data_IF_156245522631
#
_entry.id   IF_156245522631
#
_cell.length_a   1.000
_cell.length_b   1.000
_cell.length_c   1.000
_cell.angle_alpha   90.00
_cell.angle_beta   90.00
_cell.angle_gamma   90.00
#
_symmetry.space_group_name_H-M   'P 1'
#
loop_
_entity.id
_entity.type
_entity.pdbx_description
1 polymer ?
#
# COMPACT_ATOMS: atom_id res chain seq x y z
N UNK A 1 50.18 5.12 -1.97
CA UNK A 1 48.79 4.18 -2.16
C UNK A 1 47.66 5.10 -2.12
N UNK A 2 46.61 5.98 -2.34
CA UNK A 2 45.55 6.46 -2.30
C UNK A 2 44.35 5.28 -2.44
N UNK A 3 43.92 4.83 -1.58
CA UNK A 3 42.95 3.83 -1.77
C UNK A 3 41.47 4.66 -2.05
N UNK A 4 40.96 4.51 -3.29
CA UNK A 4 39.50 4.82 -3.98
C UNK A 4 38.39 4.13 -2.46
N UNK A 5 37.37 5.18 -1.77
CA UNK A 5 36.50 4.47 -1.24
C UNK A 5 35.88 4.39 -2.25
N UNK A 6 35.00 3.53 -2.90
CA UNK A 6 33.67 3.26 -3.67
C UNK A 6 32.69 3.98 -2.51
N UNK A 7 32.43 4.93 -3.18
CA UNK A 7 30.71 5.54 -2.24
C UNK A 7 29.87 4.18 -2.72
N UNK A 8 29.53 3.41 -1.57
CA UNK A 8 28.26 2.27 -1.45
C UNK A 8 26.96 3.47 -1.91
N UNK A 9 26.78 3.02 -3.25
CA UNK A 9 25.29 3.86 -3.99
C UNK A 9 24.21 3.65 -2.92
N UNK A 10 23.90 4.86 -2.60
CA UNK A 10 22.90 4.58 -1.42
C UNK A 10 21.61 4.43 -2.52
N UNK A 11 20.79 3.29 -1.51
CA UNK A 11 19.55 3.15 -2.29
C UNK A 11 18.83 4.18 -2.65
N UNK A 12 18.56 4.19 -3.84
CA UNK A 12 17.46 5.39 -4.23
C UNK A 12 16.29 4.59 -3.87
N UNK A 13 15.47 5.96 -3.05
CA UNK A 13 14.20 5.28 -2.48
C UNK A 13 13.01 4.93 -3.52
N UNK A 14 12.31 4.00 -3.55
CA UNK A 14 11.87 3.34 -4.30
C UNK A 14 10.54 4.29 -5.33
N UNK A 15 10.87 5.13 -6.60
CA UNK A 15 9.92 6.35 -6.79
C UNK A 15 8.75 5.88 -7.58
N UNK A 16 7.69 5.87 -6.81
CA UNK A 16 6.25 5.94 -7.31
C UNK A 16 5.94 6.93 -8.67
N UNK A 17 6.19 6.64 -9.77
CA UNK A 17 5.98 7.31 -10.67
C UNK A 17 3.96 7.60 -11.26
N UNK A 18 3.47 8.54 -10.83
CA UNK A 18 2.08 8.59 -11.31
C UNK A 18 1.98 9.43 -12.10
N UNK A 19 0.68 9.68 -12.96
CA UNK A 19 -0.07 10.33 -14.11
C UNK A 19 0.27 11.70 -13.56
N UNK A 20 0.39 12.91 -14.58
CA UNK A 20 0.46 14.13 -14.42
C UNK A 20 -1.01 14.55 -13.50
N UNK A 21 -1.10 15.51 -12.60
CA UNK A 21 -2.01 15.75 -11.48
C UNK A 21 -2.78 15.35 -10.61
N UNK A 22 -1.84 14.17 -10.25
CA UNK A 22 -2.08 13.10 -8.93
C UNK A 22 -1.57 13.56 -7.67
N UNK A 23 -1.68 14.03 -7.07
CA UNK A 23 -1.53 14.30 -5.64
C UNK A 23 -0.58 12.94 -5.10
N UNK A 24 0.29 13.56 -3.50
CA UNK A 24 0.81 12.56 -2.97
C UNK A 24 1.49 12.74 -1.93
N UNK A 25 1.83 12.35 -0.81
CA UNK A 25 2.60 12.22 0.81
C UNK A 25 3.60 10.66 0.77
N UNK A 26 3.85 11.24 1.46
CA UNK A 26 5.48 9.62 1.88
C UNK A 26 4.83 10.07 3.69
N UNK A 27 4.91 8.79 4.39
CA UNK A 27 4.15 8.27 5.69
C UNK A 27 5.28 7.52 6.08
N UNK A 28 5.15 7.28 6.95
CA UNK A 28 6.59 6.58 7.94
C UNK A 28 5.46 5.16 7.92
N UNK A 29 5.95 4.05 8.18
CA UNK A 29 5.73 2.63 8.79
C UNK A 29 5.92 2.16 10.05
N UNK A 30 5.30 1.57 11.06
CA UNK A 30 3.92 1.57 10.90
C UNK A 30 3.25 3.28 11.12
N UNK A 31 2.13 3.71 10.41
CA UNK A 31 1.56 5.14 10.78
C UNK A 31 0.83 5.31 11.79
N UNK A 32 0.59 6.12 12.07
CA UNK A 32 0.29 7.09 13.41
C UNK A 32 -1.19 6.24 13.78
N UNK A 33 -2.13 6.30 12.93
CA UNK A 33 -2.96 5.66 12.84
C UNK A 33 -3.45 4.09 12.79
N UNK A 34 -2.49 3.13 12.64
CA UNK A 34 -2.31 2.11 12.80
C UNK A 34 -1.05 1.82 13.91
N UNK A 35 -0.80 1.88 14.56
CA UNK A 35 0.75 1.66 15.32
C UNK A 35 0.68 -0.10 15.94
N UNK A 36 -0.31 -1.22 15.55
CA UNK A 36 -0.18 -2.15 15.54
C UNK A 36 0.47 -2.70 14.66
N UNK A 37 0.33 -2.17 13.24
CA UNK A 37 1.53 -2.61 12.47
C UNK A 37 2.50 -3.08 12.08
N UNK A 38 2.80 -4.31 12.03
CA UNK A 38 4.54 -4.73 12.18
C UNK A 38 5.45 -4.87 11.07
N UNK A 39 4.72 -4.06 9.62
CA UNK A 39 6.12 -3.98 8.84
C UNK A 39 6.38 -2.26 9.39
N UNK A 40 7.56 -1.94 8.72
CA UNK A 40 8.28 -0.69 8.75
C UNK A 40 8.65 -0.25 8.21
N UNK A 41 9.18 0.59 7.40
CA UNK A 41 9.56 1.87 6.68
C UNK A 41 9.09 2.94 6.26
N UNK A 42 8.51 3.06 4.40
CA UNK A 42 8.02 3.58 4.24
C UNK A 42 6.68 3.77 3.40
N UNK A 43 5.85 4.48 3.16
CA UNK A 43 4.89 4.34 2.56
C UNK A 43 4.75 5.87 1.32
N UNK A 44 5.05 5.38 0.50
CA UNK A 44 4.90 6.42 -0.74
C UNK A 44 3.53 6.22 -1.47
N UNK A 45 2.59 6.87 -1.60
CA UNK A 45 1.33 7.27 -2.25
C UNK A 45 1.04 8.24 -2.79
N UNK A 46 0.00 7.65 -3.74
CA UNK A 46 -0.31 8.77 -5.03
C UNK A 46 -1.90 8.46 -5.27
N UNK A 47 -2.58 9.77 -5.38
CA UNK A 47 -3.94 9.73 -5.18
C UNK A 47 -4.41 10.38 -6.65
N UNK A 48 -5.49 10.35 -6.82
CA UNK A 48 -6.07 10.65 -8.33
C UNK A 48 -6.87 11.36 -8.08
N UNK A 49 -7.01 12.40 -9.33
CA UNK A 49 -7.17 13.94 -9.18
C UNK A 49 -9.18 13.22 -8.82
N UNK A 50 -9.68 14.00 -8.25
CA UNK A 50 -11.36 13.55 -7.83
C UNK A 50 -11.02 12.26 -6.79
N UNK A 51 -10.12 11.95 -6.16
CA UNK A 51 -10.24 10.89 -5.10
C UNK A 51 -11.23 10.93 -4.36
N UNK A 52 -11.67 12.21 -3.33
CA UNK A 52 -12.49 12.73 -2.44
C UNK A 52 -13.56 12.90 -2.98
N UNK A 53 -14.06 12.73 -4.35
CA UNK A 53 -15.75 13.25 -4.62
C UNK A 53 -16.03 11.92 -4.87
N UNK A 54 -17.61 11.53 -4.33
CA UNK A 54 -18.34 10.31 -4.66
C UNK A 54 -18.52 10.56 -6.10
N UNK A 55 -18.52 11.76 -6.59
CA UNK A 55 -19.35 11.88 -7.78
C UNK A 55 -18.40 11.46 -9.20
N UNK A 56 -16.88 10.94 -8.71
CA UNK A 56 -16.11 11.41 -10.10
C UNK A 56 -15.62 9.97 -9.88
N UNK A 57 -15.43 9.69 -11.48
CA UNK A 57 -14.79 8.53 -11.97
C UNK A 57 -13.73 7.99 -11.47
N UNK A 58 -12.79 8.81 -11.10
CA UNK A 58 -11.65 8.13 -9.96
C UNK A 58 -11.94 8.62 -7.96
N UNK A 59 -13.00 8.24 -7.40
CA UNK A 59 -13.33 8.45 -6.45
C UNK A 59 -12.80 7.03 -5.68
N UNK A 60 -12.06 7.62 -4.50
CA UNK A 60 -11.09 6.36 -3.88
C UNK A 60 -10.31 5.62 -4.69
N UNK A 61 -9.42 6.28 -5.68
CA UNK A 61 -8.58 5.71 -6.62
C UNK A 61 -7.03 6.07 -6.03
N UNK A 62 -6.18 5.54 -6.02
CA UNK A 62 -4.94 5.44 -5.51
C UNK A 62 -4.12 4.13 -5.68
N UNK A 63 -2.74 5.03 -5.55
CA UNK A 63 -1.84 3.85 -5.46
C UNK A 63 -0.70 3.93 -4.22
N UNK A 64 -0.17 3.13 -3.88
CA UNK A 64 1.26 3.02 -3.16
C UNK A 64 2.31 1.49 -3.30
N UNK A 65 3.20 2.55 -2.92
CA UNK A 65 4.57 1.61 -2.68
C UNK A 65 4.89 1.89 -1.00
N UNK A 66 4.87 0.57 -0.53
CA UNK A 66 5.96 0.21 1.03
C UNK A 66 7.07 -0.25 0.70
N UNK A 67 7.96 0.85 1.01
CA UNK A 67 9.34 0.45 0.70
C UNK A 67 9.13 -0.03 2.60
N UNK A 68 9.88 -1.30 2.55
CA UNK A 68 10.10 -1.64 3.79
C UNK A 68 11.22 -2.10 4.07
N UNK A 69 11.88 -2.31 5.60
CA UNK A 69 12.78 -2.69 6.14
C UNK A 69 12.99 -4.50 6.30
N UNK A 70 14.50 -4.50 5.86
CA UNK A 70 14.48 -6.12 5.47
C UNK A 70 13.33 -7.12 6.17
N UNK A 71 12.55 -8.26 5.04
CA UNK A 71 11.80 -8.72 6.13
C UNK A 71 11.58 -10.74 5.79
N UNK A 72 11.75 -11.22 6.36
CA UNK A 72 12.42 -13.14 5.97
C UNK A 72 11.27 -13.54 4.51
N UNK A 73 9.89 -13.28 4.29
CA UNK A 73 9.08 -13.59 3.76
C UNK A 73 7.60 -12.55 3.95
N UNK A 74 7.12 -11.95 2.71
CA UNK A 74 5.97 -11.44 2.22
C UNK A 74 4.95 -12.32 1.75
N UNK A 75 3.91 -12.88 2.93
CA UNK A 75 3.31 -14.08 1.97
C UNK A 75 1.60 -13.48 2.39
N UNK A 76 0.87 -14.09 1.55
CA UNK A 76 -0.51 -13.76 1.37
C UNK A 76 -1.24 -13.41 3.07
N UNK A 77 -0.45 -14.56 4.18
CA UNK A 77 -1.16 -14.51 5.21
C UNK A 77 -0.50 -12.67 5.87
N UNK A 78 0.60 -12.77 5.68
CA UNK A 78 1.32 -10.90 6.25
C UNK A 78 0.83 -9.94 5.62
N UNK A 79 0.49 -9.94 4.38
CA UNK A 79 -0.25 -8.60 3.63
C UNK A 79 -1.53 -8.43 4.20
N UNK A 80 -2.50 -9.40 4.27
CA UNK A 80 -4.10 -9.59 4.27
C UNK A 80 -3.78 -9.06 5.81
N UNK A 81 -3.01 -9.54 6.90
CA UNK A 81 -3.27 -8.81 8.03
C UNK A 81 -2.86 -7.64 8.24
N UNK A 82 -1.65 -7.02 7.59
CA UNK A 82 -1.18 -6.02 7.90
C UNK A 82 -2.07 -4.51 7.15
N UNK A 83 -2.20 -5.44 5.93
CA UNK A 83 -3.96 -4.33 5.14
C UNK A 83 -4.82 -3.88 6.19
N UNK A 84 -5.16 -5.35 6.95
CA UNK A 84 -6.61 -5.02 7.82
C UNK A 84 -6.27 -3.89 8.71
N UNK A 85 -4.92 -4.33 9.14
CA UNK A 85 -4.92 -3.41 10.32
C UNK A 85 -4.55 -1.56 10.02
N UNK A 86 -4.42 -1.77 8.92
CA UNK A 86 -3.99 -0.40 7.78
C UNK A 86 -5.55 0.07 8.01
N UNK A 87 -5.94 -0.37 6.99
CA UNK A 87 -7.43 -0.05 6.84
C UNK A 87 -8.04 0.06 8.19
N UNK A 88 -7.92 -0.70 9.25
CA UNK A 88 -8.88 -0.39 10.58
C UNK A 88 -8.65 0.59 11.07
N UNK A 89 -7.37 0.83 11.34
CA UNK A 89 -6.78 1.74 11.99
C UNK A 89 -7.04 3.46 11.14
N UNK A 90 -6.67 2.93 9.87
CA UNK A 90 -7.22 4.50 9.19
C UNK A 90 -9.19 5.16 9.24
N UNK A 91 -9.74 4.09 9.06
CA UNK A 91 -10.98 3.85 9.04
C UNK A 91 -11.53 5.06 11.19
N UNK A 92 -10.83 3.96 12.24
CA UNK A 92 -10.72 4.73 13.53
C UNK A 92 -10.39 5.85 13.63
N UNK A 93 -9.69 6.31 12.89
CA UNK A 93 -8.76 8.02 13.13
C UNK A 93 -9.61 8.82 12.82
N UNK A 94 -10.23 8.47 10.89
CA UNK A 94 -10.95 9.87 10.53
C UNK A 94 -12.10 9.60 10.64
N UNK A 95 -12.81 8.62 11.33
CA UNK A 95 -14.14 8.74 11.94
C UNK A 95 -14.00 9.42 13.25
N UNK A 96 -13.02 9.38 13.98
CA UNK A 96 -12.52 10.15 15.16
C UNK A 96 -13.63 10.53 16.18
N UNK A 97 -14.44 8.92 16.39
CA UNK A 97 -15.29 8.57 17.33
C UNK A 97 -17.18 9.00 16.63
N UNK A 98 -16.74 9.61 15.32
CA UNK A 98 -18.23 9.60 14.59
C UNK A 98 -18.75 8.34 14.05
N UNK A 99 -19.87 7.92 14.33
CA UNK A 99 -19.80 7.00 13.43
C UNK A 99 -20.24 5.51 14.61
N UNK A 100 -19.95 5.48 16.04
CA UNK A 100 -19.82 4.22 16.87
C UNK A 100 -20.13 2.85 16.31
N UNK A 101 -21.13 3.19 15.63
CA UNK A 101 -21.86 1.68 14.94
C UNK A 101 -21.42 1.00 13.81
N UNK A 102 -20.06 1.68 14.00
CA UNK A 102 -18.88 0.87 12.90
C UNK A 102 -18.13 0.03 13.38
N UNK A 103 -18.59 -1.60 13.39
CA UNK A 103 -17.75 -2.58 13.38
C UNK A 103 -16.58 -3.06 12.38
N UNK A 104 -15.62 -1.71 12.94
CA UNK A 104 -14.39 -2.05 12.38
C UNK A 104 -13.55 -3.72 11.86
N UNK A 105 -14.10 -4.80 13.08
CA UNK A 105 -13.87 -5.53 13.22
C UNK A 105 -14.41 -7.05 12.10
N UNK A 106 -14.96 -6.69 11.40
CA UNK A 106 -16.31 -6.91 10.22
C UNK A 106 -15.30 -6.66 8.94
N UNK A 107 -14.54 -5.67 8.97
CA UNK A 107 -13.77 -5.69 7.54
C UNK A 107 -13.20 -6.83 7.30
N UNK A 108 -12.99 -7.37 5.47
CA UNK A 108 -12.64 -8.57 5.59
C UNK A 108 -11.67 -8.40 4.00
N UNK A 109 -10.52 -8.86 4.01
CA UNK A 109 -9.70 -8.76 3.01
C UNK A 109 -9.73 -10.18 2.39
N UNK A 110 -9.98 -10.61 1.43
CA UNK A 110 -9.92 -11.65 0.07
C UNK A 110 -8.29 -11.74 -0.37
N UNK A 111 -7.44 -12.53 -0.53
CA UNK A 111 -6.27 -12.72 -1.50
C UNK A 111 -6.14 -13.77 -2.68
N UNK A 112 -6.43 -13.57 -3.12
CA UNK A 112 -5.89 -14.62 -4.68
C UNK A 112 -4.82 -14.39 -5.48
N UNK A 113 -3.76 -15.11 -5.66
CA UNK A 113 -2.30 -15.20 -5.95
C UNK A 113 -2.79 -15.33 -7.73
N UNK A 114 -2.70 -13.65 -7.93
CA UNK A 114 -2.82 -14.15 -9.96
C UNK A 114 -2.02 -15.30 -10.18
N UNK A 115 -2.46 -15.90 -11.61
CA UNK A 115 -1.66 -16.41 -12.90
C UNK A 115 -0.84 -15.80 -13.52
N UNK A 116 -0.82 -14.39 -13.68
CA UNK A 116 0.04 -13.81 -14.43
C UNK A 116 1.25 -13.04 -13.89
N UNK A 117 2.18 -12.78 -14.35
CA UNK A 117 3.24 -12.37 -14.09
C UNK A 117 3.56 -11.13 -14.73
N UNK A 118 2.91 -9.90 -14.60
CA UNK A 118 2.98 -9.02 -15.11
C UNK A 118 3.75 -8.14 -14.35
N UNK A 119 4.61 -7.62 -14.89
CA UNK A 119 5.73 -7.00 -14.03
C UNK A 119 5.02 -5.66 -14.17
N UNK A 120 4.96 -4.68 -13.38
CA UNK A 120 4.49 -3.43 -13.20
C UNK A 120 5.99 -2.89 -13.40
N UNK A 121 7.13 -3.64 -12.09
CA UNK A 121 8.31 -3.17 -12.13
C UNK A 121 9.11 -3.98 -13.14
N UNK A 122 10.33 -2.49 -14.26
CA UNK A 122 10.90 -3.86 -15.37
C UNK A 122 12.23 -3.13 -15.25
N UNK A 123 12.70 -2.35 -14.19
CA UNK A 123 13.93 -1.50 -14.20
C UNK A 123 14.66 -1.70 -13.01
N UNK A 124 14.41 -2.38 -12.14
CA UNK A 124 15.06 -2.98 -11.12
C UNK A 124 15.65 -4.23 -11.50
N UNK A 125 16.95 -4.35 -11.84
CA UNK A 125 18.25 -5.88 -12.25
C UNK A 125 17.81 -6.17 -11.10
N UNK A 126 17.97 -6.30 -10.29
CA UNK A 126 18.01 -6.61 -8.31
C UNK A 126 16.85 -7.04 -8.09
N UNK A 127 15.64 -7.05 -8.61
CA UNK A 127 14.59 -7.17 -8.29
C UNK A 127 13.95 -8.89 -8.14
N UNK A 128 14.01 -9.75 -6.96
CA UNK A 128 13.26 -11.14 -7.26
C UNK A 128 11.98 -11.03 -7.93
N UNK A 129 11.65 -12.02 -8.64
CA UNK A 129 10.27 -11.65 -9.39
C UNK A 129 9.09 -11.94 -8.66
N UNK A 130 8.41 -11.03 -9.04
CA UNK A 130 7.33 -10.02 -8.15
C UNK A 130 5.96 -11.52 -7.92
N UNK A 131 5.77 -11.84 -6.70
CA UNK A 131 4.10 -12.36 -6.66
C UNK A 131 2.91 -11.22 -6.80
N UNK A 132 1.92 -11.52 -7.45
CA UNK A 132 1.17 -11.12 -8.00
C UNK A 132 -0.33 -11.30 -7.07
N UNK A 133 -0.90 -10.41 -6.83
CA UNK A 133 -2.20 -10.89 -6.03
C UNK A 133 -3.24 -9.91 -6.44
N UNK A 134 -4.38 -10.39 -6.56
CA UNK A 134 -5.85 -9.68 -6.57
C UNK A 134 -6.58 -9.69 -5.02
N UNK A 135 -7.10 -8.72 -4.82
CA UNK A 135 -7.77 -8.28 -3.41
C UNK A 135 -9.14 -7.76 -3.37
N UNK A 136 -9.96 -8.26 -2.44
CA UNK A 136 -10.79 -7.37 -2.18
C UNK A 136 -11.48 -7.36 -1.11
N UNK A 137 -11.42 -5.65 -0.43
CA UNK A 137 -11.63 -5.47 1.14
C UNK A 137 -13.02 -5.18 0.86
N UNK A 138 -13.67 -5.06 1.79
CA UNK A 138 -14.72 -5.39 2.29
C UNK A 138 -14.60 -4.12 3.53
N UNK A 139 -15.12 -3.01 3.59
CA UNK A 139 -14.94 -2.21 4.19
C UNK A 139 -15.81 -0.68 4.21
N UNK A 140 -16.02 -0.02 5.25
CA UNK A 140 -16.77 1.18 5.27
C UNK A 140 -15.41 2.73 4.84
N UNK A 141 -15.94 3.38 4.21
CA UNK A 141 -15.25 4.78 3.50
C UNK A 141 -15.60 5.56 4.65
N UNK A 142 -14.45 6.06 5.03
CA UNK A 142 -14.62 6.99 6.50
C UNK A 142 -14.81 8.25 6.02
N UNK A 143 -14.32 8.87 4.84
CA UNK A 143 -13.73 10.13 4.14
C UNK A 143 -15.26 11.27 3.70
N UNK A 144 -15.84 10.57 3.09
CA UNK A 144 -16.77 10.92 1.98
C UNK A 144 -18.50 10.59 2.28
N UNK A 145 -18.26 9.33 2.08
CA UNK A 145 -19.67 8.36 1.93
C UNK A 145 -20.16 8.36 3.45
N UNK A 146 -19.43 7.93 3.93
CA UNK A 146 -19.31 6.98 5.32
C UNK A 146 -20.26 5.48 5.11
N UNK A 147 -19.88 5.00 3.90
CA UNK A 147 -20.78 3.97 3.46
C UNK A 147 -20.68 2.55 3.35
N UNK A 148 -20.76 1.36 3.39
CA UNK A 148 -19.69 0.34 2.73
C UNK A 148 -19.43 0.38 2.15
N UNK A 149 -17.94 0.23 1.84
CA UNK A 149 -17.60 -0.27 0.28
C UNK A 149 -16.89 -1.09 0.05
N UNK A 150 -17.00 -2.08 -1.36
CA UNK A 150 -15.74 -2.65 -1.59
C UNK A 150 -14.68 -1.84 -2.56
N UNK A 151 -13.33 -2.67 -2.38
CA UNK A 151 -12.05 -1.68 -2.91
C UNK A 151 -11.54 -2.87 -3.52
N UNK A 152 -11.09 -2.96 -4.72
CA UNK A 152 -10.54 -4.13 -5.35
C UNK A 152 -8.82 -3.54 -5.72
N UNK A 153 -8.15 -4.63 -5.52
CA UNK A 153 -7.10 -4.23 -4.90
C UNK A 153 -6.01 -5.57 -5.45
N UNK A 154 -5.00 -4.66 -6.81
CA UNK A 154 -3.94 -4.69 -7.21
C UNK A 154 -2.76 -4.74 -6.63
N UNK A 155 -2.27 -6.18 -5.91
CA UNK A 155 -1.13 -6.29 -4.97
C UNK A 155 0.33 -7.12 -6.14
N UNK A 156 1.47 -6.52 -5.70
CA UNK A 156 2.94 -6.99 -5.94
C UNK A 156 3.60 -6.84 -4.73
N UNK A 157 4.34 -7.98 -4.90
CA UNK A 157 5.44 -8.16 -3.77
C UNK A 157 6.83 -8.25 -4.32
N UNK A 158 7.65 -8.07 -4.07
CA UNK A 158 8.78 -8.60 -4.36
C UNK A 158 10.43 -7.91 -3.20
N UNK A 159 11.38 -8.39 -3.37
CA UNK A 159 12.55 -7.97 -2.62
C UNK A 159 13.43 -7.56 -4.00
N UNK A 160 14.06 -6.39 -3.41
CA UNK A 160 15.68 -5.95 -3.97
C UNK A 160 16.41 -5.23 -2.97
N UNK A 161 17.43 -5.72 -3.39
CA UNK A 161 18.82 -4.93 -2.18
C UNK A 161 18.64 -4.89 -1.02
N UNK A 162 18.10 -6.28 -0.33
CA UNK A 162 17.52 -6.25 0.73
C UNK A 162 16.41 -5.84 1.46
N UNK A 163 15.90 -4.93 0.20
CA UNK A 163 14.70 -5.22 0.91
C UNK A 163 13.15 -5.15 0.27
N UNK A 164 12.28 -5.29 1.28
CA UNK A 164 11.24 -5.89 0.45
C UNK A 164 10.01 -4.82 0.26
N UNK A 165 9.31 -4.95 -1.28
CA UNK A 165 8.26 -4.20 -1.29
C UNK A 165 6.55 -4.62 -1.17
N UNK A 166 5.97 -3.89 -1.19
CA UNK A 166 4.52 -4.40 -1.48
C UNK A 166 3.54 -2.73 -2.45
N UNK A 167 3.48 -3.60 -3.59
CA UNK A 167 2.93 -1.94 -4.19
C UNK A 167 1.32 -2.44 -4.69
N UNK A 168 0.43 -2.05 -4.66
CA UNK A 168 -0.70 -2.11 -4.64
C UNK A 168 -1.54 -0.63 -5.41
N UNK A 169 -2.42 -0.91 -6.03
CA UNK A 169 -3.30 -0.37 -7.19
C UNK A 169 -4.95 -0.71 -6.58
N UNK A 170 -5.39 0.74 -5.99
CA UNK A 170 -6.69 0.88 -5.27
C UNK A 170 -7.60 1.71 -5.74
N UNK A 171 -8.81 0.47 -6.29
CA UNK A 171 -10.48 1.09 -6.24
C UNK A 171 -11.82 0.70 -5.94
N UNK A 172 -12.42 1.01 -6.12
CA UNK A 172 -14.16 0.57 -6.38
C UNK A 172 -14.30 0.12 -7.01
#
# INVERSE_FOLDING_TARGET
MAGAFLAADEPRPAKLVAPAGWGGETIQLPPGFSPEMKLKGSEHIRFAPGMMDPESDTFFSYAFVFELEPMPVLTAAVVKDEFLKYYRGLCKAVLNGKLPQVDRSKFTLELQRAKSNAMIIQDDKNADMPVVYTGTLEWVEPFATKKPQTLNLDIQTWTSNDRSFIFACVSP
#
